data_IF_905900278684
#
_entry.id   IF_905900278684
#
_cell.length_a   1.000
_cell.length_b   1.000
_cell.length_c   1.000
_cell.angle_alpha   90.00
_cell.angle_beta   90.00
_cell.angle_gamma   90.00
#
_symmetry.space_group_name_H-M   'P 1'
#
loop_
_entity.id
_entity.type
_entity.pdbx_description
1 polymer ?
#
# COMPACT_ATOMS: atom_id res chain seq x y z
N UNK A 1 1.68 -30.68 -7.96
CA UNK A 1 1.48 -29.32 -8.35
C UNK A 1 -0.27 -29.06 -8.12
N UNK A 2 -0.11 -28.24 -7.07
CA UNK A 2 -1.37 -27.40 -6.33
C UNK A 2 -1.17 -26.10 -6.72
N UNK A 3 -1.74 -25.61 -7.60
CA UNK A 3 -2.11 -23.91 -7.83
C UNK A 3 -3.51 -23.75 -6.72
N UNK A 4 -2.42 -23.40 -5.75
CA UNK A 4 -3.76 -22.62 -4.44
C UNK A 4 -4.51 -21.25 -5.28
N UNK A 5 -5.63 -21.48 -5.71
CA UNK A 5 -6.49 -20.37 -6.35
C UNK A 5 -6.50 -18.80 -5.09
N UNK A 6 -6.06 -18.24 -5.80
CA UNK A 6 -6.72 -17.03 -4.57
C UNK A 6 -7.72 -16.99 -4.86
N UNK A 7 -8.47 -17.15 -3.74
CA UNK A 7 -9.72 -16.86 -3.08
C UNK A 7 -9.75 -15.43 -3.13
N UNK A 8 -11.32 -15.39 -4.11
CA UNK A 8 -11.19 -13.63 -4.06
C UNK A 8 -12.05 -13.45 -2.38
N UNK A 9 -10.93 -12.06 -2.18
CA UNK A 9 -11.05 -11.61 -1.25
C UNK A 9 -12.48 -10.65 -1.03
N UNK A 10 -13.59 -11.53 -0.06
CA UNK A 10 -15.32 -10.74 -0.09
C UNK A 10 -14.87 -9.76 -0.37
N UNK A 11 -15.91 -8.98 -1.02
CA UNK A 11 -16.10 -7.18 -0.49
C UNK A 11 -16.88 -7.49 0.49
N UNK A 12 -16.83 -6.23 1.31
CA UNK A 12 -17.65 -6.10 2.88
C UNK A 12 -16.29 -6.85 4.19
N UNK A 13 -15.40 -7.79 4.03
CA UNK A 13 -15.40 -8.36 4.69
C UNK A 13 -14.15 -7.81 5.99
N UNK A 14 -14.56 -7.16 7.31
CA UNK A 14 -14.39 -6.57 8.39
C UNK A 14 -13.38 -6.62 8.70
N UNK A 15 -12.55 -5.57 8.93
CA UNK A 15 -10.97 -5.30 9.05
C UNK A 15 -10.05 -6.46 10.24
N UNK A 16 -9.67 -7.07 9.08
CA UNK A 16 -8.88 -7.94 10.44
C UNK A 16 -7.19 -8.04 9.96
N UNK A 17 -6.60 -8.13 10.95
CA UNK A 17 -4.86 -8.12 11.29
C UNK A 17 -4.50 -9.35 11.79
N UNK A 18 -3.28 -9.89 10.97
CA UNK A 18 -2.11 -10.39 11.58
C UNK A 18 -0.97 -9.90 12.19
N UNK A 19 -0.08 -10.10 13.56
CA UNK A 19 1.40 -9.92 13.84
C UNK A 19 1.92 -10.54 13.63
N UNK A 20 3.18 -10.55 13.17
CA UNK A 20 4.54 -11.43 12.96
C UNK A 20 5.40 -10.83 13.38
N UNK A 21 6.24 -11.33 14.04
CA UNK A 21 7.43 -11.13 15.13
C UNK A 21 8.61 -11.52 14.13
N UNK A 22 9.57 -10.96 13.77
CA UNK A 22 10.59 -11.15 13.11
C UNK A 22 11.77 -10.18 13.77
N UNK A 23 13.08 -10.87 13.99
CA UNK A 23 14.52 -10.24 14.62
C UNK A 23 14.44 -8.67 14.02
N UNK A 24 14.19 -7.82 14.80
CA UNK A 24 14.27 -6.34 14.82
C UNK A 24 12.92 -5.70 14.12
N UNK A 25 11.87 -6.34 13.68
CA UNK A 25 11.18 -5.68 13.42
C UNK A 25 9.58 -6.57 13.19
N UNK A 26 8.39 -5.67 13.73
CA UNK A 26 7.45 -6.56 13.98
C UNK A 26 6.40 -5.82 12.63
N UNK A 27 6.28 -7.09 11.98
CA UNK A 27 4.95 -6.89 10.06
C UNK A 27 3.44 -6.76 11.18
N UNK A 28 2.65 -6.42 10.80
CA UNK A 28 1.39 -6.23 10.62
C UNK A 28 0.58 -6.23 9.27
N UNK A 29 0.01 -7.39 9.05
CA UNK A 29 -0.97 -7.46 7.51
C UNK A 29 -1.89 -7.04 7.63
N UNK A 30 -2.94 -6.08 7.59
CA UNK A 30 -4.28 -6.09 7.50
C UNK A 30 -4.76 -6.80 6.28
N UNK A 31 -6.20 -6.60 6.89
CA UNK A 31 -6.92 -7.26 6.02
C UNK A 31 -8.36 -7.20 5.41
N UNK A 32 -9.17 -6.74 4.57
CA UNK A 32 -10.64 -6.40 4.69
C UNK A 32 -10.76 -4.67 4.70
N UNK A 33 -11.73 -4.42 4.83
CA UNK A 33 -12.07 -3.02 4.70
C UNK A 33 -12.32 -2.31 6.34
N UNK A 34 -11.25 -0.96 6.04
CA UNK A 34 -11.25 -0.20 7.07
C UNK A 34 -12.13 1.26 7.01
N UNK A 35 -13.31 0.86 7.95
CA UNK A 35 -14.61 1.60 8.03
C UNK A 35 -14.58 2.04 9.48
N UNK A 36 -16.14 2.63 9.73
CA UNK A 36 -16.17 3.35 11.24
C UNK A 36 -16.32 1.98 12.27
N UNK A 37 -15.96 0.64 11.69
CA UNK A 37 -16.15 -0.54 13.07
C UNK A 37 -14.83 -1.11 12.91
N UNK A 38 -13.57 0.11 12.24
CA UNK A 38 -12.27 -0.45 12.69
C UNK A 38 -11.62 0.02 13.50
N UNK A 39 -11.31 -1.17 14.83
CA UNK A 39 -11.12 -0.79 16.15
C UNK A 39 -9.75 -0.96 16.30
N UNK A 40 -8.65 -0.01 16.53
CA UNK A 40 -7.43 -0.54 16.81
C UNK A 40 -6.40 -0.49 18.12
N UNK A 41 -7.24 -0.08 19.35
CA UNK A 41 -6.79 0.06 20.15
C UNK A 41 -6.42 -1.60 21.00
N UNK A 42 -6.48 -2.66 20.97
CA UNK A 42 -5.50 -3.80 20.87
C UNK A 42 -4.45 -3.48 20.59
N UNK A 43 -4.58 -3.06 19.04
CA UNK A 43 -3.09 -3.52 17.90
C UNK A 43 -2.06 -1.75 18.60
N UNK A 44 -2.64 -1.43 19.40
CA UNK A 44 -1.77 -0.02 19.87
C UNK A 44 -1.30 -0.35 21.01
N UNK A 45 -1.56 -0.92 21.53
CA UNK A 45 -1.03 -1.19 22.59
C UNK A 45 -0.13 -2.63 22.59
N UNK A 46 0.20 -3.32 21.59
CA UNK A 46 0.55 -4.06 21.83
C UNK A 46 1.61 -3.86 21.01
N UNK A 47 2.04 -2.77 19.48
CA UNK A 47 3.06 -2.27 18.97
C UNK A 47 4.25 -1.96 19.73
N UNK A 48 5.38 -2.10 19.36
CA UNK A 48 6.30 -1.75 20.03
C UNK A 48 7.75 -1.61 18.97
N UNK A 49 8.92 -0.60 19.18
CA UNK A 49 9.91 -1.11 18.20
C UNK A 49 9.61 -0.80 17.09
N UNK A 50 10.40 -1.30 16.33
CA UNK A 50 10.39 -0.97 14.31
C UNK A 50 9.16 -1.56 14.17
N UNK A 51 8.46 -1.17 13.39
CA UNK A 51 6.99 -1.95 13.13
C UNK A 51 6.60 -1.48 11.68
N UNK A 52 6.37 -2.56 10.40
CA UNK A 52 5.80 -2.54 9.07
C UNK A 52 4.72 -3.06 9.23
N UNK A 53 3.84 -2.25 8.64
CA UNK A 53 2.59 -2.16 8.08
C UNK A 53 2.24 -2.95 6.21
N UNK A 54 1.79 -4.20 6.48
CA UNK A 54 1.50 -4.57 4.77
C UNK A 54 -0.09 -4.05 4.74
N UNK A 55 -0.45 -3.24 3.70
CA UNK A 55 -1.22 -2.88 3.53
C UNK A 55 -2.08 -3.79 2.27
N UNK A 56 -1.89 -4.94 1.81
CA UNK A 56 -1.96 -5.47 0.40
C UNK A 56 -2.94 -5.39 -0.02
N UNK A 57 -3.95 -6.19 1.09
CA UNK A 57 -4.82 -6.95 1.41
C UNK A 57 -6.51 -5.77 2.17
N UNK A 58 -5.90 -4.60 2.01
CA UNK A 58 -6.67 -3.16 2.22
C UNK A 58 -7.64 -3.07 1.12
N UNK A 59 -8.71 -3.70 1.05
CA UNK A 59 -9.30 -3.51 -0.75
C UNK A 59 -10.20 -2.44 -0.38
N UNK A 60 -10.81 -1.70 0.66
CA UNK A 60 -11.41 -0.37 1.22
C UNK A 60 -11.54 0.50 2.30
N UNK A 61 -11.24 1.93 2.06
CA UNK A 61 -11.33 2.39 3.22
C UNK A 61 -12.54 3.54 2.87
N UNK A 62 -13.27 4.12 4.02
CA UNK A 62 -14.42 4.82 3.66
C UNK A 62 -14.08 6.23 4.70
N UNK A 63 -14.68 7.08 4.64
CA UNK A 63 -14.32 8.60 5.26
C UNK A 63 -14.24 8.37 6.63
N UNK A 64 -15.04 7.41 7.48
CA UNK A 64 -15.03 7.21 8.37
C UNK A 64 -13.72 6.04 9.13
N UNK A 65 -13.45 5.25 8.54
CA UNK A 65 -12.08 4.73 8.34
C UNK A 65 -10.94 5.09 8.50
N UNK A 66 -11.38 6.50 7.48
CA UNK A 66 -9.86 7.32 7.51
C UNK A 66 -9.73 7.78 8.60
N UNK A 67 -10.54 8.43 8.76
CA UNK A 67 -10.62 9.08 10.61
C UNK A 67 -10.21 8.29 11.41
N UNK A 68 -10.18 7.32 11.84
CA UNK A 68 -9.71 6.26 12.79
C UNK A 68 -8.75 5.27 12.24
N UNK A 69 -7.82 5.41 11.11
CA UNK A 69 -7.06 5.07 10.76
C UNK A 69 -5.77 6.00 11.29
N UNK A 70 -5.87 7.57 10.74
CA UNK A 70 -5.21 8.75 10.69
C UNK A 70 -4.79 8.81 12.60
N UNK A 71 -6.15 8.93 13.51
CA UNK A 71 -5.61 8.67 14.78
C UNK A 71 -4.73 7.83 14.90
N UNK A 72 -4.81 6.24 14.98
CA UNK A 72 -4.30 5.10 15.00
C UNK A 72 -3.07 5.25 14.65
N UNK A 73 -2.98 5.59 13.50
CA UNK A 73 -1.06 5.84 13.12
C UNK A 73 -0.87 7.14 13.89
N UNK A 74 -1.38 7.65 14.26
CA UNK A 74 -0.55 9.10 14.54
C UNK A 74 -0.61 9.12 16.11
N UNK A 75 -1.03 8.14 16.83
CA UNK A 75 -0.70 7.77 18.28
C UNK A 75 -0.57 6.23 18.53
N UNK A 76 0.93 6.02 18.11
CA UNK A 76 1.70 5.17 18.10
C UNK A 76 3.15 5.38 19.24
N UNK A 77 3.01 5.28 20.47
CA UNK A 77 3.92 5.87 21.05
C UNK A 77 5.16 5.33 21.33
N UNK A 78 4.86 4.18 21.47
CA UNK A 78 6.37 2.82 21.47
C UNK A 78 6.74 2.87 20.18
N UNK A 79 6.19 3.14 19.14
CA UNK A 79 6.73 2.53 18.14
C UNK A 79 7.91 3.68 17.36
N UNK A 80 8.94 2.44 17.52
CA UNK A 80 10.49 3.93 16.96
C UNK A 80 10.50 4.45 15.78
N UNK A 81 10.32 3.12 14.82
CA UNK A 81 10.49 3.54 13.06
C UNK A 81 8.71 2.88 12.50
N UNK A 82 8.40 3.48 12.01
CA UNK A 82 7.23 2.94 10.71
C UNK A 82 7.21 2.88 9.41
N UNK A 83 6.81 1.99 8.59
CA UNK A 83 6.99 1.74 7.98
C UNK A 83 5.48 1.18 6.87
N UNK A 84 5.31 1.04 5.81
CA UNK A 84 4.26 0.83 5.12
C UNK A 84 4.33 0.27 3.68
N UNK A 85 4.06 -0.85 3.67
CA UNK A 85 4.72 -1.65 2.69
C UNK A 85 3.34 -2.35 1.86
N UNK A 86 3.55 -2.78 0.33
CA UNK A 86 2.41 -3.37 -0.26
C UNK A 86 1.25 -2.57 -0.42
N UNK A 87 1.39 -1.39 -0.27
CA UNK A 87 0.31 -0.50 -0.30
C UNK A 87 -1.02 -0.50 -1.98
N UNK A 88 -2.05 -0.97 -0.95
CA UNK A 88 -2.64 -1.66 -2.17
C UNK A 88 -3.08 -0.18 -2.86
N UNK A 89 -3.87 0.20 -4.12
CA UNK A 89 -4.24 1.05 -4.90
C UNK A 89 -5.66 1.81 -4.02
N UNK A 90 -5.93 1.24 -3.28
CA UNK A 90 -6.95 2.10 -2.11
C UNK A 90 -6.10 2.98 -1.09
N UNK A 91 -5.44 2.36 -0.67
CA UNK A 91 -4.44 2.83 0.14
C UNK A 91 -3.37 4.26 -0.37
N UNK A 92 -3.64 3.39 -1.70
CA UNK A 92 -2.29 4.89 -2.16
C UNK A 92 -3.51 6.11 -2.86
N UNK A 93 -4.64 6.03 -2.89
CA UNK A 93 -5.62 6.97 -3.09
C UNK A 93 -5.79 7.56 -2.15
N UNK A 94 -5.51 7.31 -0.90
CA UNK A 94 -5.93 7.87 0.50
C UNK A 94 -4.09 8.68 0.77
N UNK A 95 -2.80 8.37 0.64
CA UNK A 95 -1.96 8.70 0.74
C UNK A 95 -2.07 9.87 -0.33
N UNK A 96 -2.70 10.15 -1.42
CA UNK A 96 -2.12 11.11 -2.25
C UNK A 96 -3.86 12.12 -1.91
N UNK A 97 -4.84 12.06 -1.37
CA UNK A 97 -5.62 12.51 -1.24
C UNK A 97 -5.80 13.15 0.74
N UNK A 98 -5.12 12.54 1.57
CA UNK A 98 -5.23 12.99 3.00
C UNK A 98 -4.17 13.01 3.39
N UNK A 99 -3.59 14.69 3.82
CA UNK A 99 -2.55 14.98 4.22
C UNK A 99 -2.80 14.20 5.85
N UNK A 100 -1.59 13.74 6.56
CA UNK A 100 -1.20 12.75 7.28
C UNK A 100 -1.90 11.57 7.75
N UNK A 101 -2.27 11.10 6.26
CA UNK A 101 -2.43 9.49 6.15
C UNK A 101 -1.66 8.70 6.83
N UNK A 102 -0.47 9.04 6.73
CA UNK A 102 1.12 7.74 6.56
C UNK A 102 1.03 8.15 7.97
N UNK A 103 1.34 9.70 8.17
CA UNK A 103 1.58 10.01 9.62
C UNK A 103 3.11 10.10 9.22
N UNK A 104 4.39 9.71 9.81
CA UNK A 104 5.65 9.50 9.83
C UNK A 104 6.17 8.41 9.50
N UNK A 105 5.39 7.55 8.72
CA UNK A 105 5.10 5.99 8.18
C UNK A 105 6.15 6.26 6.97
N UNK A 106 7.52 5.27 6.75
CA UNK A 106 7.91 5.74 5.20
C UNK A 106 7.10 4.41 4.45
N UNK A 107 6.98 4.77 3.09
CA UNK A 107 6.75 3.98 1.79
C UNK A 107 7.29 3.31 1.66
N UNK A 108 7.39 1.84 1.84
CA UNK A 108 8.51 0.59 1.38
C UNK A 108 8.18 0.05 -0.35
N UNK A 109 6.75 0.14 -0.49
CA UNK A 109 6.06 -0.56 -1.84
C UNK A 109 4.80 -0.33 -1.85
N UNK A 110 4.44 -0.33 -3.27
CA UNK A 110 2.96 -0.07 -2.83
C UNK A 110 2.61 -1.09 -4.73
N UNK A 111 1.50 -1.39 -5.08
CA UNK A 111 0.74 -2.15 -6.20
C UNK A 111 0.00 -0.91 -6.87
N UNK A 112 0.75 -0.64 -8.16
CA UNK A 112 0.33 0.21 -9.65
C UNK A 112 -0.46 -0.87 -10.50
N UNK A 113 -1.48 -0.22 -10.87
CA UNK A 113 -2.30 -0.91 -11.92
C UNK A 113 -1.63 -0.53 -13.52
N UNK A 114 -1.84 -2.16 -14.19
CA UNK A 114 -1.04 -2.23 -15.14
C UNK A 114 -2.20 -2.71 -16.20
N UNK A 115 -2.05 -2.07 -17.40
CA UNK A 115 -3.46 -3.05 -18.64
C UNK A 115 -2.36 -3.80 -19.50
N UNK A 116 -2.61 -4.61 -20.90
CA UNK A 116 -2.36 -4.91 -21.56
C UNK A 116 -3.38 -4.89 -22.79
N UNK A 117 -2.89 -3.97 -23.70
CA UNK A 117 -3.18 -3.15 -24.85
C UNK A 117 -3.93 -4.59 -25.27
N UNK A 118 -3.23 -5.37 -25.94
CA UNK A 118 -3.23 -6.48 -26.48
C UNK A 118 -4.19 -7.60 -26.47
N UNK A 119 -4.56 -8.06 -25.28
CA UNK A 119 -5.20 -8.91 -24.63
C UNK A 119 -6.71 -8.24 -23.68
N UNK A 120 -6.82 -7.59 -23.23
CA UNK A 120 -7.24 -6.47 -22.00
C UNK A 120 -7.02 -7.30 -20.72
N UNK A 121 -5.84 -7.80 -20.11
CA UNK A 121 -5.55 -8.27 -18.84
C UNK A 121 -4.89 -7.22 -18.12
N UNK A 122 -5.69 -6.64 -16.93
CA UNK A 122 -5.56 -5.89 -15.91
C UNK A 122 -5.08 -6.24 -15.42
N UNK A 123 -3.82 -5.95 -14.38
CA UNK A 123 -2.90 -6.56 -13.31
C UNK A 123 -2.27 -5.82 -12.46
N UNK A 124 -2.09 -5.88 -10.73
CA UNK A 124 -1.40 -4.80 -10.14
C UNK A 124 -0.35 -5.16 -9.25
N UNK A 125 0.82 -4.51 -10.25
CA UNK A 125 2.64 -4.82 -10.15
C UNK A 125 3.17 -4.04 -8.85
N UNK A 126 3.69 -4.92 -8.30
CA UNK A 126 3.93 -4.35 -6.46
C UNK A 126 5.46 -3.60 -7.49
N UNK A 127 5.78 -2.27 -6.91
CA UNK A 127 6.65 -1.04 -6.84
C UNK A 127 7.43 -1.28 -5.92
N UNK A 128 8.47 -1.38 -5.32
CA UNK A 128 9.28 -0.68 -4.74
C UNK A 128 9.81 0.45 -4.48
N UNK A 129 9.77 0.71 -3.68
CA UNK A 129 10.34 2.32 -2.98
C UNK A 129 11.42 1.95 -2.39
N UNK A 130 12.47 2.81 -3.25
CA UNK A 130 14.07 2.39 -3.24
C UNK A 130 14.35 3.65 -1.82
N UNK A 131 15.22 3.10 -0.90
CA UNK A 131 15.63 3.81 0.72
C UNK A 131 16.48 4.98 0.44
N UNK A 132 16.68 5.11 -0.68
CA UNK A 132 17.90 6.20 -1.18
C UNK A 132 17.41 6.49 -2.13
N UNK A 133 16.77 7.50 -2.92
CA UNK A 133 17.32 8.38 -4.15
C UNK A 133 16.91 7.72 -5.36
N UNK A 134 16.04 6.67 -5.66
CA UNK A 134 16.29 6.11 -7.15
C UNK A 134 14.45 6.40 -7.36
N UNK A 135 13.64 6.65 -7.13
CA UNK A 135 12.22 7.01 -7.41
C UNK A 135 11.91 8.41 -7.25
N UNK A 136 13.37 9.24 -7.50
CA UNK A 136 12.73 10.79 -8.02
C UNK A 136 11.65 11.30 -9.06
N UNK A 137 11.01 11.54 -8.44
CA UNK A 137 10.03 11.93 -9.52
C UNK A 137 10.68 13.05 -10.63
N UNK A 138 11.84 13.39 -10.84
CA UNK A 138 12.68 13.89 -11.40
C UNK A 138 13.66 13.62 -12.13
N UNK A 139 13.42 12.49 -13.12
CA UNK A 139 14.68 12.15 -14.20
C UNK A 139 13.96 13.27 -15.13
N UNK A 140 15.47 14.15 -15.53
CA UNK A 140 15.32 14.70 -16.48
C UNK A 140 14.38 15.67 -17.19
N UNK A 141 12.93 15.26 -16.68
CA UNK A 141 11.50 16.02 -17.78
C UNK A 141 10.52 16.26 -16.66
N UNK A 142 10.88 16.04 -15.33
CA UNK A 142 9.75 16.62 -14.07
C UNK A 142 8.91 15.43 -14.23
N UNK A 143 8.84 14.02 -14.83
CA UNK A 143 7.82 12.50 -14.93
C UNK A 143 8.71 11.75 -14.07
N UNK A 144 7.53 11.02 -13.36
CA UNK A 144 8.00 9.71 -12.13
C UNK A 144 8.26 8.75 -13.79
N UNK A 145 8.76 8.01 -13.79
CA UNK A 145 9.19 6.79 -14.45
C UNK A 145 8.61 5.42 -13.59
N UNK A 146 7.71 4.72 -13.81
CA UNK A 146 7.55 3.37 -13.89
C UNK A 146 8.08 2.31 -14.39
N UNK A 147 8.51 0.87 -13.87
CA UNK A 147 8.91 -0.22 -14.34
C UNK A 147 8.48 -0.30 -15.44
N UNK A 148 8.83 -0.92 -16.47
CA UNK A 148 7.93 -1.52 -17.75
C UNK A 148 7.96 -3.21 -17.67
N UNK A 149 6.62 -3.43 -17.34
CA UNK A 149 6.29 -4.67 -17.36
C UNK A 149 5.70 -5.63 -18.72
N UNK A 150 5.60 -6.81 -18.44
CA UNK A 150 5.26 -7.81 -19.66
C UNK A 150 4.58 -8.95 -19.51
N UNK A 151 2.74 -8.94 -20.10
CA UNK A 151 1.82 -9.24 -20.16
C UNK A 151 2.05 -10.88 -19.75
N UNK A 152 1.72 -11.72 -19.11
CA UNK A 152 2.09 -13.14 -18.66
C UNK A 152 1.38 -14.09 -19.53
N UNK A 153 0.07 -13.79 -20.14
CA UNK A 153 -1.02 -14.06 -21.02
C UNK A 153 -0.40 -13.75 -22.67
N UNK A 154 0.23 -12.59 -23.09
CA UNK A 154 0.40 -12.86 -24.18
C UNK A 154 1.86 -12.22 -24.72
N UNK A 155 2.44 -11.93 -23.76
CA UNK A 155 3.93 -11.47 -23.79
C UNK A 155 4.08 -10.30 -24.44
N UNK A 156 3.31 -9.35 -24.52
CA UNK A 156 3.03 -8.04 -24.88
C UNK A 156 3.61 -7.01 -23.95
N UNK A 157 3.93 -5.80 -24.03
CA UNK A 157 4.19 -4.65 -23.15
C UNK A 157 2.69 -4.33 -22.67
N UNK A 158 2.72 -4.46 -20.94
CA UNK A 158 1.69 -3.78 -20.25
C UNK A 158 1.98 -2.34 -19.87
N UNK A 159 0.82 -1.34 -20.09
CA UNK A 159 1.06 0.14 -19.67
C UNK A 159 0.49 0.35 -18.00
N UNK A 160 1.27 1.30 -18.18
CA UNK A 160 0.26 1.99 -16.23
C UNK A 160 -0.89 2.78 -16.53
N UNK A 161 -2.18 2.10 -15.93
CA UNK A 161 -3.07 2.36 -16.37
C UNK A 161 -4.03 3.68 -15.14
N UNK A 162 -2.84 4.76 -15.23
CA UNK A 162 -3.39 6.14 -14.62
C UNK A 162 -2.57 6.79 -14.62
N UNK A 163 -2.86 8.58 -14.44
CA UNK A 163 -1.61 9.66 -14.79
C UNK A 163 -0.88 8.89 -13.67
N UNK A 164 0.73 9.37 -13.97
CA UNK A 164 2.25 8.46 -13.00
C UNK A 164 2.08 9.77 -12.26
N UNK A 165 2.04 11.20 -12.81
CA UNK A 165 2.04 12.17 -11.82
C UNK A 165 1.31 12.43 -10.50
N UNK A 166 -0.09 12.08 -11.09
CA UNK A 166 -0.92 11.87 -9.86
C UNK A 166 -0.84 10.94 -9.02
N UNK A 167 -1.11 9.51 -9.60
CA UNK A 167 -0.62 8.36 -8.77
C UNK A 167 0.46 8.09 -7.97
N UNK A 168 1.41 8.93 -7.86
CA UNK A 168 2.72 8.84 -7.61
C UNK A 168 2.60 10.01 -6.26
N UNK A 169 2.11 11.10 -6.62
CA UNK A 169 2.05 12.63 -5.98
C UNK A 169 2.66 12.19 -4.13
N UNK A 170 1.92 11.43 -3.74
CA UNK A 170 2.67 11.07 -2.15
C UNK A 170 4.41 10.66 -2.34
N UNK A 171 4.72 10.22 -3.26
CA UNK A 171 6.56 9.98 -3.08
C UNK A 171 6.74 11.86 -3.15
N UNK A 172 6.22 12.47 -3.59
CA UNK A 172 7.05 13.88 -3.45
C UNK A 172 6.73 14.48 -1.94
N UNK A 173 6.42 13.98 -1.46
CA UNK A 173 6.25 14.88 0.09
C UNK A 173 7.06 13.84 1.27
N UNK A 174 8.29 13.74 0.79
CA UNK A 174 8.61 12.80 1.27
C UNK A 174 10.02 13.33 2.25
#
# INVERSE_FOLDING_TARGET
>A
MNVVGMDAATEGAPLSWRIRERPGVTTVEFVGEIDENADFADLRRRLRGPVAFQLGEVRRINSCGVREWVNFVRDLPHVTDLSFSHCSPAIVTQLNMIYNFRGRAKIRSFYAPYVCDACGREEEQLIDVPTQAGLSPRTGAGRPTLPNFVCVECQAPMEFDDLPERYLSFLAEA
#
